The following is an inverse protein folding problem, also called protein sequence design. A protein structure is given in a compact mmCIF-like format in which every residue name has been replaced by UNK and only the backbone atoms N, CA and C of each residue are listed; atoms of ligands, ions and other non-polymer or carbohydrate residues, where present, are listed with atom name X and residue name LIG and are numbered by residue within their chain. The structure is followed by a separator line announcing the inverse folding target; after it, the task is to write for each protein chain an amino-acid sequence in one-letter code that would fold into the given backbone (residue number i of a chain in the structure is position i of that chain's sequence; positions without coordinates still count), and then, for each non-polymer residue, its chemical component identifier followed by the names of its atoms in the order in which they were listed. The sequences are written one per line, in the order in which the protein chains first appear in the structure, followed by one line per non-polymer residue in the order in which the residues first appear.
data_IF_410528320011
#
_entry.id   IF_410528320011
#
_cell.length_a   1.000
_cell.length_b   1.000
_cell.length_c   1.000
_cell.angle_alpha   90.00
_cell.angle_beta   90.00
_cell.angle_gamma   90.00
#
_symmetry.space_group_name_H-M   'P 1'
#
loop_
_entity.id
_entity.type
_entity.pdbx_description
1 polymer ?
#
# COMPACT_ATOMS: atom_id res chain seq x y z
N UNK A 1 37.08 18.01 -18.41
CA UNK A 1 35.48 17.59 -18.24
C UNK A 1 35.48 16.37 -16.65
N UNK A 2 36.31 16.42 -16.27
CA UNK A 2 36.23 15.71 -15.18
C UNK A 2 36.16 16.52 -13.66
N UNK A 3 36.29 17.88 -14.04
CA UNK A 3 36.13 19.08 -12.51
C UNK A 3 34.44 19.14 -12.53
N UNK A 4 34.04 19.17 -13.76
CA UNK A 4 32.69 19.39 -13.07
C UNK A 4 31.66 18.66 -12.73
N UNK A 5 31.77 17.26 -13.04
CA UNK A 5 31.22 16.08 -12.76
C UNK A 5 31.43 15.90 -10.98
N UNK A 6 32.68 16.56 -10.27
CA UNK A 6 33.19 16.34 -9.12
C UNK A 6 32.20 17.33 -8.38
N UNK A 7 32.08 18.65 -8.62
CA UNK A 7 31.26 19.82 -8.07
C UNK A 7 29.48 19.23 -8.02
N UNK A 8 29.27 18.83 -9.10
CA UNK A 8 27.57 18.34 -9.31
C UNK A 8 27.50 17.35 -8.38
N UNK A 9 28.08 16.26 -8.20
CA UNK A 9 28.16 15.32 -7.21
C UNK A 9 28.44 15.77 -5.26
N UNK A 10 29.04 16.61 -5.61
CA UNK A 10 29.24 17.06 -4.18
C UNK A 10 27.37 18.26 -3.73
N UNK A 11 26.95 18.91 -5.28
CA UNK A 11 25.92 19.30 -4.40
C UNK A 11 24.67 18.43 -4.22
N UNK A 12 24.76 17.31 -4.99
CA UNK A 12 23.77 16.50 -5.07
C UNK A 12 24.02 15.69 -3.22
N UNK A 13 25.04 15.44 -2.98
CA UNK A 13 25.43 14.63 -1.38
C UNK A 13 24.78 15.81 -0.63
N UNK A 14 25.15 17.18 -0.71
CA UNK A 14 25.19 18.27 0.38
C UNK A 14 23.34 18.28 0.43
N UNK A 15 22.79 17.99 -0.71
CA UNK A 15 21.23 18.46 -1.02
C UNK A 15 20.61 17.02 -0.21
N UNK A 16 21.38 15.60 -0.40
CA UNK A 16 20.58 14.41 -0.05
C UNK A 16 20.67 14.52 2.11
N UNK A 17 21.90 15.16 1.99
CA UNK A 17 22.04 15.39 3.68
C UNK A 17 21.31 16.30 4.12
N UNK A 18 20.92 16.95 3.46
CA UNK A 18 20.08 18.13 4.10
C UNK A 18 18.43 17.69 4.38
N UNK A 19 17.54 16.56 3.05
CA UNK A 19 16.71 16.18 3.33
C UNK A 19 16.86 15.16 4.16
N UNK A 20 17.80 13.91 4.24
CA UNK A 20 17.88 13.28 5.21
C UNK A 20 17.55 13.76 6.91
N UNK A 21 18.43 14.89 7.17
CA UNK A 21 18.52 15.59 8.52
C UNK A 21 16.64 16.42 8.54
N UNK A 22 15.89 16.80 7.55
CA UNK A 22 14.56 17.15 7.48
C UNK A 22 14.02 15.93 8.06
N UNK A 23 13.79 14.43 7.14
CA UNK A 23 13.46 13.44 7.55
C UNK A 23 13.62 13.18 8.90
N UNK A 24 14.75 12.90 9.36
CA UNK A 24 14.89 12.74 11.07
C UNK A 24 14.06 14.02 11.76
N UNK A 25 14.28 15.27 11.57
CA UNK A 25 13.62 16.00 12.48
C UNK A 25 12.37 15.96 12.60
N UNK A 26 11.45 15.42 10.96
CA UNK A 26 10.04 15.25 10.82
C UNK A 26 9.61 14.07 11.84
N UNK A 27 10.33 12.65 11.48
CA UNK A 27 10.51 11.32 12.36
C UNK A 27 10.48 11.88 14.08
N UNK A 28 10.61 12.99 14.79
CA UNK A 28 10.60 13.03 15.89
C UNK A 28 9.85 13.77 16.64
N UNK A 29 8.70 14.74 15.26
CA UNK A 29 7.39 15.05 15.73
C UNK A 29 6.55 14.34 16.88
N UNK A 30 5.24 14.89 16.82
CA UNK A 30 4.24 14.17 17.49
C UNK A 30 3.74 13.53 16.11
N UNK A 31 3.19 12.38 16.68
CA UNK A 31 2.08 11.86 15.09
C UNK A 31 0.78 12.55 14.80
N UNK A 32 0.51 13.27 15.80
CA UNK A 32 -0.94 14.16 15.68
C UNK A 32 -0.76 14.96 15.39
N UNK A 33 0.51 15.90 15.28
CA UNK A 33 1.20 16.98 14.62
C UNK A 33 1.51 16.74 13.15
N UNK A 34 2.07 15.81 12.76
CA UNK A 34 2.19 15.09 11.66
C UNK A 34 1.10 15.45 10.80
N UNK A 35 0.14 14.59 11.19
CA UNK A 35 -1.16 14.24 10.61
C UNK A 35 -2.06 15.88 10.40
N UNK A 36 -2.16 16.67 11.49
CA UNK A 36 -2.62 17.93 11.22
C UNK A 36 -1.80 18.67 10.18
N UNK A 37 -0.49 18.81 10.30
CA UNK A 37 0.19 19.49 8.98
C UNK A 37 0.03 19.00 7.76
N UNK A 38 -0.32 17.61 7.48
CA UNK A 38 -0.41 16.65 6.37
C UNK A 38 -1.79 17.12 6.13
N UNK A 39 -2.48 16.97 6.90
CA UNK A 39 -4.01 17.63 6.13
C UNK A 39 -4.10 19.04 5.88
N UNK A 40 -3.34 19.99 6.65
CA UNK A 40 -3.30 21.21 6.02
C UNK A 40 -2.80 20.87 4.48
N UNK A 41 -2.15 20.12 4.15
CA UNK A 41 -0.87 19.93 3.01
C UNK A 41 -1.21 19.36 1.64
N UNK A 42 -2.53 18.38 2.09
CA UNK A 42 -3.49 17.87 1.14
C UNK A 42 -4.67 18.39 1.05
N UNK A 43 -5.21 19.49 1.72
CA UNK A 43 -6.28 20.92 1.21
C UNK A 43 -5.15 21.74 0.15
N UNK A 44 -3.90 22.11 0.43
CA UNK A 44 -3.33 23.08 -0.27
C UNK A 44 -2.90 21.95 -1.74
N UNK A 45 -2.82 21.24 -1.77
CA UNK A 45 -2.61 20.30 -2.91
C UNK A 45 -4.21 19.63 -3.65
N UNK A 46 -4.96 20.47 -2.79
CA UNK A 46 -6.55 20.34 -3.20
C UNK A 46 -6.34 21.50 -4.30
N UNK A 47 -6.31 22.41 -3.46
CA UNK A 47 -6.61 24.45 -4.39
C UNK A 47 -5.36 23.98 -5.30
N UNK A 48 -4.38 23.45 -5.26
CA UNK A 48 -2.86 24.56 -6.39
C UNK A 48 -3.15 23.22 -7.47
N UNK A 49 -3.77 21.98 -7.44
CA UNK A 49 -3.76 21.04 -8.27
C UNK A 49 -5.06 20.51 -9.09
N UNK A 50 -5.54 21.10 -10.10
CA UNK A 50 -6.74 20.98 -11.22
C UNK A 50 -6.58 19.46 -11.07
N UNK A 51 -5.65 18.91 -11.92
CA UNK A 51 -5.51 17.39 -12.48
C UNK A 51 -5.92 16.39 -10.86
N UNK A 52 -5.60 16.89 -10.04
CA UNK A 52 -5.87 16.18 -8.88
C UNK A 52 -7.18 15.96 -8.43
N UNK A 53 -7.60 16.97 -8.19
CA UNK A 53 -9.07 17.59 -8.07
C UNK A 53 -9.88 17.31 -9.49
N UNK A 54 -9.57 16.61 -10.02
CA UNK A 54 -10.80 16.38 -11.36
C UNK A 54 -10.25 14.97 -11.34
N UNK A 55 -9.15 14.06 -11.11
CA UNK A 55 -9.19 12.89 -10.84
C UNK A 55 -9.98 12.18 -10.23
N UNK A 56 -9.85 13.05 -8.19
CA UNK A 56 -10.69 12.67 -7.61
C UNK A 56 -11.90 12.64 -7.47
N UNK A 57 -12.82 13.96 -8.10
CA UNK A 57 -14.10 13.65 -8.75
C UNK A 57 -14.50 12.96 -9.50
N UNK A 58 -13.87 12.30 -10.45
CA UNK A 58 -14.59 11.90 -11.58
C UNK A 58 -14.01 10.22 -10.99
N UNK A 59 -13.38 9.85 -9.67
CA UNK A 59 -13.38 8.80 -9.46
C UNK A 59 -14.52 8.64 -8.40
N UNK A 60 -14.68 9.48 -7.35
CA UNK A 60 -15.82 9.53 -6.56
C UNK A 60 -17.46 9.39 -6.75
N UNK A 61 -17.33 10.03 -8.34
CA UNK A 61 -18.45 10.16 -8.97
C UNK A 61 -18.70 8.80 -9.60
N UNK A 62 -17.75 8.03 -9.91
CA UNK A 62 -17.80 6.90 -10.82
C UNK A 62 -18.07 5.69 -9.60
N UNK A 63 -17.64 5.58 -8.34
CA UNK A 63 -18.41 5.01 -7.27
C UNK A 63 -19.35 5.52 -6.90
N UNK A 64 -20.21 6.01 -7.05
CA UNK A 64 -21.35 6.67 -6.79
C UNK A 64 -21.41 7.27 -4.67
N UNK A 65 -20.16 7.55 -3.98
CA UNK A 65 -19.71 8.13 -2.86
C UNK A 65 -20.35 9.68 -3.17
N UNK A 66 -20.89 9.48 -1.82
CA UNK A 66 -21.29 11.36 -1.63
C UNK A 66 -20.02 11.80 -1.56
N UNK A 67 -19.85 13.46 -2.08
CA UNK A 67 -19.01 14.33 -1.52
C UNK A 67 -18.72 14.49 -0.26
N UNK A 68 -19.46 14.26 0.89
CA UNK A 68 -19.69 14.54 2.55
C UNK A 68 -19.10 13.21 2.96
N UNK A 69 -18.63 11.95 2.30
CA UNK A 69 -17.98 10.82 2.56
C UNK A 69 -16.60 10.83 1.87
N UNK A 70 -16.10 11.10 0.88
CA UNK A 70 -15.00 11.01 0.12
C UNK A 70 -14.63 12.10 0.32
N UNK A 71 -14.91 13.58 1.05
CA UNK A 71 -14.03 14.48 1.21
C UNK A 71 -12.83 14.62 2.28
N UNK A 72 -12.99 13.97 3.20
CA UNK A 72 -12.53 13.77 4.48
C UNK A 72 -10.60 13.11 3.56
N UNK A 73 -11.17 12.23 2.74
CA UNK A 73 -10.07 11.62 1.73
C UNK A 73 -8.73 12.90 1.73
N UNK A 74 -8.88 13.97 1.24
CA UNK A 74 -8.06 14.86 0.89
C UNK A 74 -7.21 15.28 1.98
N UNK A 75 -7.58 15.25 3.32
CA UNK A 75 -6.75 15.81 4.35
C UNK A 75 -5.85 14.30 4.98
N UNK A 76 -7.00 12.84 4.80
CA UNK A 76 -6.26 11.81 5.39
C UNK A 76 -5.10 11.47 4.17
N UNK A 77 -4.98 11.39 2.54
CA UNK A 77 -3.90 11.64 2.19
C UNK A 77 -2.61 12.53 2.31
N UNK A 78 -3.13 13.48 2.47
CA UNK A 78 -1.85 14.79 2.93
C UNK A 78 -1.45 14.21 4.86
N UNK A 79 -1.97 13.46 5.57
CA UNK A 79 -2.03 12.87 6.42
C UNK A 79 -0.91 11.98 6.11
N UNK A 80 -1.01 10.58 5.44
CA UNK A 80 -0.32 9.63 5.00
C UNK A 80 1.11 9.85 4.64
N UNK A 81 0.88 11.27 4.00
CA UNK A 81 2.32 11.80 3.07
C UNK A 81 2.76 11.93 4.04
N UNK A 82 2.65 12.76 5.03
CA UNK A 82 3.20 13.27 6.72
C UNK A 82 4.09 12.68 7.35
N UNK A 83 3.25 11.53 7.84
CA UNK A 83 3.41 10.19 7.94
C UNK A 83 4.61 9.48 8.23
N UNK A 84 4.85 10.00 6.80
CA UNK A 84 6.31 8.78 5.94
C UNK A 84 7.59 8.68 6.55
N UNK A 85 7.75 10.15 7.15
CA UNK A 85 9.28 10.30 7.82
C UNK A 85 9.31 9.43 8.87
N UNK A 86 8.40 9.61 10.06
CA UNK A 86 7.76 8.80 11.28
C UNK A 86 7.89 7.28 10.68
N UNK A 87 7.33 7.07 10.14
CA UNK A 87 6.94 5.23 9.57
C UNK A 87 8.37 4.75 9.29
N UNK A 88 8.99 5.30 8.45
CA UNK A 88 10.40 5.32 7.69
C UNK A 88 11.53 5.31 8.91
N UNK A 89 11.27 6.08 9.79
CA UNK A 89 12.90 6.63 10.41
C UNK A 89 12.77 5.91 11.85
N UNK A 90 11.26 5.62 12.07
CA UNK A 90 11.38 4.93 13.56
C UNK A 90 12.22 3.78 13.74
N UNK A 91 12.64 3.77 14.90
CA UNK A 91 13.96 2.85 15.43
C UNK A 91 13.24 1.19 15.17
N UNK A 92 13.87 0.31 14.74
CA UNK A 92 13.42 -1.48 15.31
C UNK A 92 13.11 -1.81 16.25
N UNK A 93 13.18 -1.13 17.24
CA UNK A 93 13.05 -1.30 18.49
C UNK A 93 11.41 -0.34 19.19
N UNK A 94 11.38 0.64 18.64
CA UNK A 94 10.27 0.58 18.80
C UNK A 94 8.86 0.33 17.97
N UNK A 95 7.59 -0.13 19.05
CA UNK A 95 6.96 -1.25 18.25
C UNK A 95 5.30 -0.45 18.41
N UNK A 96 4.52 -0.65 16.80
CA UNK A 96 3.03 -0.09 17.30
C UNK A 96 2.18 -0.50 18.14
N UNK A 97 2.59 -0.95 19.27
CA UNK A 97 1.64 -1.70 20.14
C UNK A 97 1.15 -0.27 20.76
N UNK A 98 0.14 -0.38 21.34
CA UNK A 98 -0.66 0.82 21.57
C UNK A 98 -1.03 1.68 20.78
N UNK A 99 -0.72 2.04 19.57
CA UNK A 99 -1.17 2.20 18.38
C UNK A 99 -2.12 2.10 17.45
N UNK A 100 -1.91 0.76 17.37
CA UNK A 100 -2.98 -0.28 16.27
C UNK A 100 -3.62 -0.76 17.10
N UNK A 101 -5.38 -1.04 16.80
CA UNK A 101 -5.80 -1.81 17.27
C UNK A 101 -6.67 -3.12 16.25
N UNK A 102 -7.00 -3.62 16.57
CA UNK A 102 -7.37 -4.90 15.59
C UNK A 102 -8.65 -5.46 15.33
N UNK A 103 -9.19 -5.24 14.55
CA UNK A 103 -10.54 -5.80 13.98
C UNK A 103 -10.69 -6.73 13.54
N UNK A 104 -10.93 -7.73 13.72
CA UNK A 104 -10.77 -9.58 12.53
C UNK A 104 -9.63 -9.91 12.41
N UNK A 105 -8.83 -9.83 13.10
CA UNK A 105 -7.13 -10.34 13.31
C UNK A 105 -7.34 -12.14 13.41
N UNK A 106 -8.70 -12.67 13.91
CA UNK A 106 -8.85 -13.76 13.69
C UNK A 106 -8.67 -14.48 12.23
N UNK A 107 -9.55 -13.69 11.09
CA UNK A 107 -9.54 -13.94 10.27
C UNK A 107 -7.86 -14.52 9.68
N UNK A 108 -6.89 -13.58 9.88
CA UNK A 108 -6.09 -13.94 9.29
C UNK A 108 -4.94 -15.08 10.06
N UNK A 109 -5.10 -15.21 11.26
CA UNK A 109 -5.04 -16.09 12.26
C UNK A 109 -5.52 -17.23 11.63
N UNK A 110 -6.67 -17.55 11.27
CA UNK A 110 -7.52 -18.67 10.61
C UNK A 110 -7.37 -19.00 9.61
N UNK A 111 -6.85 -18.17 8.81
CA UNK A 111 -6.04 -18.27 6.71
C UNK A 111 -4.77 -19.01 7.34
N UNK A 112 -3.77 -18.25 8.30
CA UNK A 112 -2.47 -18.90 8.58
C UNK A 112 -2.45 -20.51 9.30
N UNK A 113 -3.36 -20.97 10.11
CA UNK A 113 -3.71 -22.13 10.53
C UNK A 113 -4.15 -23.24 9.88
N UNK A 114 -5.10 -22.92 9.14
CA UNK A 114 -5.18 -23.40 7.54
C UNK A 114 -4.04 -24.50 6.80
N UNK A 115 -2.30 -23.35 7.25
CA UNK A 115 -1.73 -24.11 6.30
C UNK A 115 -1.61 -23.91 4.60
N UNK A 116 -2.17 -23.18 4.87
CA UNK A 116 -2.22 -22.88 2.55
C UNK A 116 -1.39 -21.39 2.56
N UNK A 117 -0.83 -20.76 3.52
CA UNK A 117 -0.71 -19.21 3.28
C UNK A 117 -1.47 -18.58 3.33
N UNK A 118 -1.52 -17.42 3.27
CA UNK A 118 -2.35 -15.89 2.98
C UNK A 118 -1.44 -15.19 2.42
N UNK A 119 -2.76 -14.16 1.66
CA UNK A 119 -1.93 -13.13 0.94
C UNK A 119 -3.27 -11.96 1.24
N UNK A 120 -2.36 -11.14 2.06
CA UNK A 120 -3.28 -9.37 2.21
C UNK A 120 -3.04 -8.66 1.10
N UNK A 121 -4.11 -8.53 0.45
CA UNK A 121 -5.29 -7.74 -0.23
C UNK A 121 -5.41 -6.34 0.59
N UNK A 122 -4.81 -5.25 0.44
CA UNK A 122 -4.64 -3.69 1.03
C UNK A 122 -4.59 -2.90 -0.45
N UNK A 123 -5.80 -1.82 -0.71
CA UNK A 123 -5.47 -0.89 -1.64
C UNK A 123 -4.83 0.10 -0.92
N UNK A 124 -4.49 1.06 -1.71
CA UNK A 124 -4.02 2.56 -0.69
C UNK A 124 -5.33 3.19 -0.25
N UNK A 125 -5.62 2.52 0.95
CA UNK A 125 -6.47 3.23 1.65
C UNK A 125 -6.03 3.19 3.26
N UNK A 126 -6.28 4.33 4.00
CA UNK A 126 -5.95 4.80 5.39
C UNK A 126 -3.96 4.80 5.21
N UNK A 127 -3.50 3.89 6.46
CA UNK A 127 -2.43 3.98 6.79
C UNK A 127 -1.47 3.25 5.94
N UNK A 128 -1.72 2.57 4.91
CA UNK A 128 -1.06 1.34 4.86
C UNK A 128 0.44 1.04 4.60
N UNK A 129 1.12 1.97 4.79
CA UNK A 129 2.66 1.75 5.30
C UNK A 129 2.34 1.15 6.77
N UNK A 130 1.91 2.17 7.87
CA UNK A 130 1.71 1.73 8.95
C UNK A 130 1.20 0.21 8.90
N UNK A 131 -0.20 0.05 8.49
CA UNK A 131 -0.52 -1.40 8.22
C UNK A 131 0.35 -2.54 8.23
N UNK A 132 1.63 -2.22 6.98
CA UNK A 132 2.54 -3.05 6.65
C UNK A 132 3.43 -3.35 7.76
N UNK A 133 3.57 -2.78 8.31
CA UNK A 133 4.66 -2.46 9.71
C UNK A 133 3.68 -3.36 10.60
N UNK A 134 2.62 -2.80 11.31
CA UNK A 134 2.30 -3.48 12.26
C UNK A 134 1.34 -5.11 12.30
N UNK A 135 1.08 -5.71 10.84
CA UNK A 135 1.30 -6.71 10.39
C UNK A 135 2.67 -7.85 10.69
N UNK A 136 4.00 -6.82 10.13
CA UNK A 136 4.82 -7.54 10.43
C UNK A 136 5.53 -8.12 12.23
N UNK A 137 4.86 -7.08 13.07
CA UNK A 137 5.13 -6.83 13.92
C UNK A 137 4.36 -7.53 15.03
N UNK A 138 2.76 -8.04 14.46
CA UNK A 138 2.36 -9.09 15.34
C UNK A 138 2.22 -10.29 14.99
N UNK A 139 2.40 -10.41 13.26
CA UNK A 139 2.43 -12.03 12.89
C UNK A 139 3.18 -12.64 13.20
N UNK A 140 4.37 -11.83 12.57
CA UNK A 140 5.50 -12.19 12.11
C UNK A 140 6.48 -13.12 13.07
N UNK A 141 6.25 -12.50 14.92
CA UNK A 141 6.89 -13.86 15.22
C UNK A 141 6.05 -15.04 15.91
N UNK A 142 4.93 -15.56 15.47
CA UNK A 142 4.10 -16.73 15.16
C UNK A 142 4.58 -16.94 13.90
N UNK A 143 4.63 -16.58 12.74
CA UNK A 143 4.30 -17.12 11.54
C UNK A 143 5.54 -17.02 10.29
N UNK A 144 6.29 -16.01 11.05
CA UNK A 144 7.32 -15.83 10.15
C UNK A 144 7.12 -14.73 9.49
N UNK A 145 8.39 -14.09 8.57
CA UNK A 145 8.18 -12.64 7.80
C UNK A 145 7.40 -12.62 7.01
N UNK A 146 6.52 -11.47 7.05
CA UNK A 146 5.82 -11.18 5.58
C UNK A 146 6.90 -10.70 4.53
N UNK A 147 6.35 -11.54 3.08
CA UNK A 147 7.43 -10.86 1.97
C UNK A 147 6.57 -10.12 1.69
N UNK A 148 6.84 -9.28 1.04
CA UNK A 148 6.00 -7.57 0.32
C UNK A 148 6.86 -7.44 -1.11
N UNK A 149 6.60 -7.71 -2.74
CA UNK A 149 6.83 -6.84 -3.40
C UNK A 149 7.51 -5.50 -3.56
N UNK A 150 8.93 -5.40 -3.62
CA UNK A 150 9.16 -4.21 -3.53
C UNK A 150 9.95 -3.59 -5.12
N UNK A 151 9.38 -2.37 -5.54
CA UNK A 151 10.00 -1.64 -6.46
C UNK A 151 10.90 -0.64 -5.80
N UNK A 152 12.15 -0.74 -6.50
CA UNK A 152 12.98 0.41 -6.03
C UNK A 152 12.95 1.96 -6.17
N UNK A 153 13.41 2.59 -5.10
CA UNK A 153 12.84 4.27 -5.21
C UNK A 153 13.01 4.78 -6.62
N UNK A 154 11.96 5.44 -7.15
CA UNK A 154 12.73 5.76 -8.90
C UNK A 154 13.51 6.97 -8.56
N UNK A 155 14.38 7.42 -7.56
CA UNK A 155 15.09 8.55 -7.08
C UNK A 155 16.12 8.14 -6.65
N UNK A 156 17.33 7.83 -7.08
CA UNK A 156 18.50 6.68 -6.17
C UNK A 156 18.89 7.69 -4.92
N UNK A 157 18.33 8.84 -4.81
CA UNK A 157 18.50 9.74 -3.32
C UNK A 157 17.52 9.57 -2.14
N UNK A 158 16.23 8.60 -3.02
CA UNK A 158 15.41 8.30 -1.64
C UNK A 158 15.53 7.15 -1.63
N UNK A 159 16.95 6.11 -2.06
CA UNK A 159 16.62 4.64 -1.67
C UNK A 159 17.26 4.37 -0.40
N UNK A 160 18.27 5.17 0.89
CA UNK A 160 18.59 5.12 1.60
C UNK A 160 17.91 5.24 2.66
N UNK A 161 16.60 6.20 2.24
CA UNK A 161 15.47 6.57 3.31
C UNK A 161 14.38 5.48 3.39
N UNK A 162 14.00 4.99 2.16
CA UNK A 162 13.39 4.43 1.91
C UNK A 162 13.73 2.52 2.28
N UNK A 163 14.90 2.12 1.95
CA UNK A 163 15.77 0.86 2.26
C UNK A 163 15.47 0.53 4.13
N UNK A 164 15.65 1.71 5.02
CA UNK A 164 15.05 1.34 6.31
C UNK A 164 13.65 1.15 6.45
N UNK A 165 13.02 1.64 6.05
CA UNK A 165 11.56 0.95 6.01
C UNK A 165 11.31 -0.31 5.73
N UNK A 166 12.24 -0.73 5.00
CA UNK A 166 12.04 -1.80 4.18
C UNK A 166 12.12 -3.12 4.91
N UNK A 167 13.95 -2.82 5.40
CA UNK A 167 14.51 -3.40 6.58
C UNK A 167 14.10 -3.60 7.79
N UNK A 168 12.67 -4.18 7.71
CA UNK A 168 12.00 -4.34 9.49
C UNK A 168 12.43 -5.61 10.26
N UNK A 169 12.12 -6.32 11.05
CA UNK A 169 11.86 -7.19 11.57
C UNK A 169 10.68 -8.02 11.29
N UNK A 170 9.95 -9.08 10.60
CA UNK A 170 9.69 -9.97 10.12
C UNK A 170 9.01 -9.43 9.22
N UNK A 171 9.81 -8.32 8.23
CA UNK A 171 9.33 -8.10 7.10
C UNK A 171 9.99 -7.93 6.27
N UNK A 172 9.99 -9.24 5.17
CA UNK A 172 11.19 -9.08 4.05
C UNK A 172 10.52 -8.42 2.64
N UNK A 173 11.60 -8.00 1.43
CA UNK A 173 10.89 -7.53 0.63
C UNK A 173 12.06 -8.32 -0.60
N UNK A 174 10.88 -8.27 -1.95
CA UNK A 174 11.29 -9.35 -2.79
C UNK A 174 11.28 -8.31 -4.00
N UNK A 175 11.85 -8.16 -5.10
CA UNK A 175 12.55 -7.43 -6.17
C UNK A 175 10.82 -7.38 -7.05
N UNK A 176 10.52 -6.56 -7.93
CA UNK A 176 9.37 -6.72 -8.85
C UNK A 176 9.52 -7.20 -10.13
N UNK A 177 10.27 -8.40 -9.98
CA UNK A 177 10.59 -9.92 -11.17
C UNK A 177 9.92 -10.79 -11.20
N UNK A 178 10.21 -11.47 -12.20
CA UNK A 178 10.04 -12.83 -12.25
C UNK A 178 10.55 -13.93 -11.00
N UNK A 179 12.05 -13.41 -10.37
CA UNK A 179 12.19 -13.94 -9.18
C UNK A 179 11.71 -13.27 -7.54
N UNK A 180 11.31 -12.29 -7.85
CA UNK A 180 10.94 -11.93 -7.03
C UNK A 180 9.02 -12.32 -6.49
N UNK A 181 8.61 -12.94 -7.97
CA UNK A 181 7.15 -13.59 -7.61
C UNK A 181 7.76 -14.85 -7.36
N UNK A 182 8.78 -15.80 -8.08
CA UNK A 182 9.05 -17.00 -7.80
C UNK A 182 9.28 -17.03 -6.02
N UNK A 183 9.70 -15.96 -5.33
CA UNK A 183 9.78 -15.81 -3.78
C UNK A 183 8.47 -15.67 -2.94
N UNK A 184 7.77 -15.19 -3.75
CA UNK A 184 5.67 -15.29 -3.63
C UNK A 184 5.51 -16.31 -3.54
N UNK A 185 5.41 -17.00 -4.77
CA UNK A 185 4.65 -18.24 -5.06
C UNK A 185 5.63 -19.29 -3.46
N UNK A 186 7.05 -19.44 -3.72
CA UNK A 186 7.77 -20.74 -2.71
C UNK A 186 7.05 -20.18 -1.42
N UNK A 187 6.89 -18.82 -0.61
CA UNK A 187 6.77 -18.39 0.55
C UNK A 187 5.24 -18.81 1.01
N UNK A 188 4.04 -18.72 -0.29
CA UNK A 188 2.78 -19.08 0.39
C UNK A 188 2.58 -20.51 -0.05
N UNK A 189 3.64 -21.39 -0.78
CA UNK A 189 3.91 -22.70 -0.75
C UNK A 189 4.42 -23.02 0.89
N UNK A 190 4.96 -22.78 1.23
CA UNK A 190 5.90 -22.80 2.73
C UNK A 190 4.69 -22.79 3.82
N UNK A 191 3.29 -22.38 3.36
CA UNK A 191 2.22 -22.11 4.21
C UNK A 191 2.74 -20.12 4.86
N UNK A 192 3.26 -19.25 4.24
CA UNK A 192 4.10 -18.69 4.70
C UNK A 192 2.89 -17.19 4.21
N UNK A 193 3.29 -15.66 4.29
CA UNK A 193 2.16 -14.65 4.02
C UNK A 193 3.15 -14.22 3.19
N UNK A 194 2.21 -13.10 2.30
CA UNK A 194 2.66 -11.83 1.12
C UNK A 194 1.65 -10.80 1.77
N UNK A 195 1.87 -9.49 1.05
CA UNK A 195 1.15 -8.20 1.01
C UNK A 195 0.92 -7.82 -0.35
N UNK A 196 -0.26 -7.50 -0.94
CA UNK A 196 -0.25 -6.85 -2.36
C UNK A 196 -0.88 -5.91 -2.39
N UNK A 197 -1.16 -4.98 -3.21
CA UNK A 197 -1.79 -3.67 -3.12
C UNK A 197 -2.50 -3.71 -4.84
N UNK A 198 -3.74 -4.32 -4.70
CA UNK A 198 -3.94 -4.11 -6.31
C UNK A 198 -4.60 -3.09 -7.09
N UNK A 199 -4.45 -2.26 -6.47
CA UNK A 199 -5.81 -0.88 -6.80
C UNK A 199 -4.53 -0.21 -7.82
N UNK A 200 -3.37 0.11 -8.56
CA UNK A 200 -2.57 0.77 -9.10
C UNK A 200 -2.56 0.17 -10.58
N UNK A 201 -2.23 0.98 -11.44
CA UNK A 201 -1.92 0.34 -12.92
C UNK A 201 -1.02 -0.20 -13.27
N UNK A 202 -0.93 -1.29 -13.29
CA UNK A 202 0.45 -2.34 -13.67
C UNK A 202 1.16 -2.01 -14.49
N UNK A 203 2.19 -2.27 -15.09
CA UNK A 203 3.14 -1.98 -16.37
C UNK A 203 2.01 -2.95 -17.29
N UNK A 204 2.32 -2.64 -18.36
CA UNK A 204 2.16 -3.49 -19.76
C UNK A 204 2.23 -4.71 -19.83
N UNK A 205 1.14 -5.75 -20.17
CA UNK A 205 1.61 -7.20 -20.53
C UNK A 205 1.18 -7.54 -18.78
N UNK A 206 1.23 -6.64 -17.25
CA UNK A 206 0.88 -7.64 -16.19
C UNK A 206 -0.02 -7.54 -15.69
N UNK A 207 -1.00 -6.83 -16.73
CA UNK A 207 -2.82 -6.70 -16.14
C UNK A 207 -3.25 -7.20 -17.23
N UNK A 208 -4.73 -7.00 -17.26
CA UNK A 208 -6.10 -7.31 -18.10
C UNK A 208 -7.11 -5.95 -17.88
N UNK A 209 -7.98 -5.63 -18.41
CA UNK A 209 -9.21 -4.54 -18.56
C UNK A 209 -9.98 -5.61 -17.55
N UNK A 210 -10.40 -4.89 -16.45
CA UNK A 210 -11.40 -5.07 -15.91
C UNK A 210 -12.38 -4.10 -15.15
N UNK A 211 -14.19 -4.55 -14.82
CA UNK A 211 -14.40 -3.31 -14.08
C UNK A 211 -13.66 -3.01 -12.70
N UNK A 212 -14.09 -1.84 -12.14
CA UNK A 212 -13.97 -1.45 -11.19
C UNK A 212 -14.77 0.40 -11.04
N UNK A 213 -15.72 0.23 -10.29
CA UNK A 213 -16.76 1.17 -9.88
C UNK A 213 -17.37 1.49 -11.20
N UNK A 214 -17.79 0.73 -12.25
CA UNK A 214 -18.77 0.58 -13.03
C UNK A 214 -17.97 1.11 -14.53
N UNK A 215 -15.92 1.22 -14.42
CA UNK A 215 -15.65 1.29 -15.65
C UNK A 215 -14.27 0.96 -15.65
N UNK A 216 -14.00 0.23 -17.09
CA UNK A 216 -12.64 -0.97 -17.32
C UNK A 216 -11.80 0.01 -16.78
N UNK A 217 -10.88 -0.52 -16.15
CA UNK A 217 -9.50 -0.30 -15.46
C UNK A 217 -8.87 -1.18 -15.95
N UNK A 218 -7.01 -1.42 -15.88
CA UNK A 218 -5.94 -2.32 -16.62
C UNK A 218 -5.67 -2.45 -14.94
N UNK A 219 -6.30 -3.81 -14.73
CA UNK A 219 -5.60 -4.19 -13.19
C UNK A 219 -4.90 -5.73 -13.39
N UNK A 220 -4.18 -5.73 -12.38
CA UNK A 220 -2.78 -6.83 -12.29
C UNK A 220 -3.49 -7.93 -11.82
N UNK A 221 -3.06 -8.75 -12.97
CA UNK A 221 -3.82 -10.46 -12.56
C UNK A 221 -2.35 -11.35 -11.57
N UNK A 222 -1.72 -10.27 -10.84
CA UNK A 222 -1.03 -11.23 -9.89
C UNK A 222 -1.42 -12.05 -9.04
N UNK A 223 -2.40 -11.11 -8.24
CA UNK A 223 -2.52 -11.27 -6.76
C UNK A 223 -3.68 -12.96 -7.31
N UNK A 224 -4.28 -12.82 -7.76
CA UNK A 224 -5.40 -13.73 -8.41
C UNK A 224 -4.68 -15.17 -8.85
N UNK A 225 -3.50 -15.21 -10.03
CA UNK A 225 -2.29 -16.00 -10.05
C UNK A 225 -1.95 -16.59 -8.78
N UNK A 226 -1.14 -15.79 -7.86
CA UNK A 226 -1.15 -16.30 -7.06
C UNK A 226 -2.00 -17.54 -5.92
N UNK A 227 -3.19 -16.61 -5.55
CA UNK A 227 -4.29 -17.46 -5.12
C UNK A 227 -4.32 -18.78 -5.72
N UNK A 228 -4.88 -18.73 -6.69
CA UNK A 228 -4.94 -19.74 -8.27
C UNK A 228 -4.13 -20.70 -7.97
N UNK A 229 -3.02 -20.31 -7.74
CA UNK A 229 -1.92 -20.88 -8.23
C UNK A 229 -1.26 -21.95 -6.97
N UNK A 230 -1.28 -21.53 -5.55
CA UNK A 230 -0.90 -21.69 -4.13
C UNK A 230 -2.29 -22.42 -3.49
N UNK A 231 -3.69 -21.76 -3.84
CA UNK A 231 -4.46 -22.07 -2.43
C UNK A 231 -4.27 -21.08 -1.52
N UNK A 232 -3.37 -20.77 -1.25
CA UNK A 232 -3.69 -19.14 -0.85
C UNK A 232 -4.37 -18.64 0.04
N UNK A 233 -5.30 -18.61 1.20
CA UNK A 233 -6.49 -17.48 1.45
C UNK A 233 -6.08 -15.79 1.10
N UNK A 234 -7.04 -15.70 0.62
CA UNK A 234 -6.43 -14.03 0.75
C UNK A 234 -7.65 -13.15 1.24
N UNK A 235 -6.87 -12.28 2.27
CA UNK A 235 -7.39 -11.41 3.48
C UNK A 235 -7.44 -10.07 3.13
N UNK A 236 -8.85 -9.53 3.26
CA UNK A 236 -8.98 -8.08 2.91
C UNK A 236 -8.33 -7.20 4.45
N UNK A 237 -7.54 -6.01 3.75
CA UNK A 237 -7.11 -5.60 4.66
C UNK A 237 -7.12 -4.21 4.46
N UNK A 238 -7.46 -3.15 5.35
CA UNK A 238 -6.75 -1.44 5.28
C UNK A 238 -7.02 -1.05 6.81
N UNK A 239 -5.84 -0.31 7.22
CA UNK A 239 -5.19 0.73 8.51
C UNK A 239 -5.85 1.50 8.34
N UNK A 240 -6.86 1.98 9.22
CA UNK A 240 -7.81 3.30 9.20
C UNK A 240 -7.01 4.41 10.17
N UNK A 241 -7.05 5.09 9.45
CA UNK A 241 -6.18 6.77 10.47
C UNK A 241 -7.83 6.71 11.29
N UNK A 242 -7.51 7.12 12.69
CA UNK A 242 -8.52 6.96 13.86
C UNK A 242 -8.34 8.29 14.01
N UNK A 243 -9.71 9.05 14.52
CA UNK A 243 -9.33 10.86 14.84
C UNK A 243 -8.65 11.68 16.17
N UNK A 244 -8.22 12.75 15.72
CA UNK A 244 -7.44 13.26 16.75
C UNK A 244 -6.37 12.47 16.88
N UNK A 245 -5.65 11.74 16.08
CA UNK A 245 -4.19 11.30 16.79
C UNK A 245 -4.42 9.74 17.77
N UNK A 246 -5.64 9.64 17.78
CA UNK A 246 -5.68 8.15 18.22
C UNK A 246 -5.39 7.09 17.95
N UNK A 247 -4.39 7.19 16.90
CA UNK A 247 -3.43 5.87 16.62
C UNK A 247 -4.25 5.19 15.62
N UNK A 248 -4.14 3.59 15.28
CA UNK A 248 -4.81 3.25 13.85
C UNK A 248 -5.52 2.51 14.39
N UNK A 249 -6.74 1.74 13.29
CA UNK A 249 -7.28 0.04 13.47
C UNK A 249 -7.30 -0.42 12.06
N UNK A 250 -6.65 -1.71 12.29
CA UNK A 250 -6.30 -2.64 11.48
C UNK A 250 -7.30 -3.26 10.84
N UNK A 251 -8.29 -2.88 9.98
CA UNK A 251 -9.06 -4.32 9.70
C UNK A 251 -8.91 -5.44 8.87
N UNK A 252 -9.29 -6.43 9.22
CA UNK A 252 -9.24 -7.91 8.42
C UNK A 252 -10.26 -8.63 8.29
N UNK A 253 -10.85 -8.53 6.76
CA UNK A 253 -12.20 -9.65 6.45
C UNK A 253 -11.53 -10.71 5.94
N UNK A 254 -12.11 -11.79 5.45
CA UNK A 254 -12.17 -13.09 4.33
C UNK A 254 -12.33 -12.40 3.54
N UNK A 255 -11.52 -13.06 1.92
CA UNK A 255 -12.44 -12.88 0.63
C UNK A 255 -12.33 -13.75 0.43
N UNK A 256 -13.92 -14.06 0.70
CA UNK A 256 -14.20 -15.27 -0.36
C UNK A 256 -14.58 -15.00 -1.95
N UNK A 257 -14.32 -15.38 -2.48
CA UNK A 257 -14.07 -15.16 -3.74
C UNK A 257 -13.82 -16.52 -4.74
N UNK A 258 -14.89 -17.36 -5.40
CA UNK A 258 -15.02 -18.28 -5.91
C UNK A 258 -13.65 -18.62 -7.23
N UNK A 259 -13.67 -17.14 -8.13
CA UNK A 259 -12.81 -16.87 -9.13
C UNK A 259 -10.90 -17.20 -8.30
N UNK A 260 -11.02 -16.54 -6.97
CA UNK A 260 -9.59 -17.34 -6.29
C UNK A 260 -8.87 -18.46 -5.75
N UNK A 261 -9.82 -19.52 -6.35
CA UNK A 261 -9.95 -20.87 -6.24
C UNK A 261 -9.97 -21.68 -7.26
N UNK A 262 -10.84 -20.96 -8.32
CA UNK A 262 -11.00 -21.41 -9.57
C UNK A 262 -9.91 -21.23 -10.91
N UNK A 263 -9.05 -22.17 -11.53
CA UNK A 263 -7.78 -22.08 -12.44
C UNK A 263 -8.66 -21.58 -13.71
N UNK A 264 -9.68 -22.25 -13.56
CA UNK A 264 -10.63 -21.51 -15.47
C UNK A 264 -11.02 -20.73 -15.54
N UNK A 265 -11.42 -20.28 -14.67
CA UNK A 265 -11.72 -18.39 -14.91
C UNK A 265 -10.79 -17.46 -15.25
N UNK A 266 -11.20 -17.06 -16.86
CA UNK A 266 -10.32 -15.85 -17.24
C UNK A 266 -9.50 -15.17 -16.24
N UNK A 267 -8.47 -14.49 -16.73
CA UNK A 267 -7.46 -13.43 -16.36
C UNK A 267 -8.80 -12.05 -15.58
N UNK A 268 -9.18 -11.95 -17.01
CA UNK A 268 -10.55 -10.65 -16.83
C UNK A 268 -11.42 -11.04 -15.23
N UNK A 269 -12.08 -12.21 -15.64
CA UNK A 269 -12.97 -12.43 -14.31
C UNK A 269 -12.31 -12.69 -12.72
N UNK A 270 -11.04 -13.23 -12.93
CA UNK A 270 -10.36 -12.94 -12.17
C UNK A 270 -10.05 -11.65 -11.24
N UNK A 271 -9.54 -11.09 -12.25
CA UNK A 271 -8.89 -9.57 -12.21
C UNK A 271 -10.45 -8.68 -11.88
N UNK A 272 -11.57 -8.88 -11.99
CA UNK A 272 -12.91 -8.01 -11.58
C UNK A 272 -13.18 -8.48 -9.76
N UNK A 273 -12.95 -9.89 -9.85
CA UNK A 273 -13.25 -10.32 -8.60
C UNK A 273 -12.39 -9.84 -7.46
N UNK A 274 -10.89 -9.35 -7.78
CA UNK A 274 -10.24 -8.35 -7.08
C UNK A 274 -10.44 -6.85 -6.62
N UNK A 275 -11.40 -6.67 -8.35
CA UNK A 275 -11.32 -5.30 -8.05
C UNK A 275 -12.75 -5.07 -7.01
N UNK A 276 -13.51 -5.63 -7.32
CA UNK A 276 -14.75 -5.83 -6.23
C UNK A 276 -14.26 -5.85 -4.49
N UNK A 277 -13.72 -6.50 -4.36
CA UNK A 277 -13.06 -7.08 -2.95
C UNK A 277 -12.19 -5.25 -2.70
N UNK A 278 -11.73 -4.67 -3.59
CA UNK A 278 -11.38 -3.33 -3.37
C UNK A 278 -12.13 -2.32 -2.98
N UNK A 279 -13.25 -2.98 -4.24
CA UNK A 279 -14.44 -1.64 -3.55
C UNK A 279 -15.19 -1.67 -2.93
N UNK A 280 -15.17 -2.69 -1.93
CA UNK A 280 -15.96 -3.26 -0.86
C UNK A 280 -15.15 -2.24 0.13
N UNK A 281 -13.65 -2.50 0.27
CA UNK A 281 -12.57 -1.95 1.47
C UNK A 281 -13.14 -0.56 1.26
N UNK A 282 -12.77 0.43 -0.11
CA UNK A 282 -12.89 1.61 -0.26
C UNK A 282 -14.40 2.26 0.34
N UNK A 283 -15.45 1.44 -0.08
CA UNK A 283 -17.05 1.69 0.47
C UNK A 283 -16.85 1.58 1.69
N UNK A 284 -16.51 0.67 2.53
CA UNK A 284 -16.01 0.97 4.13
C UNK A 284 -15.72 1.89 4.73
N UNK A 285 -14.52 2.81 3.80
CA UNK A 285 -13.56 4.16 4.67
C UNK A 285 -12.97 5.05 3.42
N UNK A 286 -14.50 5.55 2.62
CA UNK A 286 -13.87 6.37 1.31
C UNK A 286 -13.41 7.86 1.76
N UNK A 287 -13.90 7.81 2.71
CA UNK A 287 -12.83 9.36 3.51
C UNK A 287 -11.51 8.94 4.08
N UNK A 288 -10.76 8.18 3.44
CA UNK A 288 -9.41 7.69 3.52
C UNK A 288 -8.45 7.16 1.85
N UNK A 289 -9.72 7.22 1.32
CA UNK A 289 -9.30 6.33 -0.06
C UNK A 289 -8.21 7.25 -0.96
N UNK A 290 -7.57 6.76 -1.95
CA UNK A 290 -6.28 7.91 -2.71
C UNK A 290 -7.22 7.97 -3.76
N UNK A 291 -8.56 8.78 -3.81
CA UNK A 291 -9.28 8.84 -5.09
C UNK A 291 -8.36 9.95 -5.90
N UNK A 292 -7.46 10.86 -5.57
CA UNK A 292 -6.39 11.66 -7.08
C UNK A 292 -5.85 10.59 -7.94
N UNK A 293 -5.43 9.18 -7.78
CA UNK A 293 -4.67 8.25 -8.40
C UNK A 293 -6.05 8.19 -9.62
N UNK A 294 -4.73 8.63 -10.96
CA UNK A 294 -5.67 8.25 -12.33
C UNK A 294 -5.72 6.82 -12.52
N UNK A 295 -6.73 6.44 -11.71
CA UNK A 295 -6.95 4.69 -12.52
C UNK A 295 -7.11 3.99 -13.41
N UNK A 296 -8.10 4.78 -14.16
CA UNK A 296 -8.28 4.68 -15.53
C UNK A 296 -7.03 4.93 -16.98
N UNK A 297 -5.61 5.22 -16.43
CA UNK A 297 -4.74 5.88 -16.79
C UNK A 297 -4.40 4.56 -18.03
N UNK A 298 -3.44 4.92 -18.96
CA UNK A 298 -3.26 3.43 -19.89
C UNK A 298 -1.90 2.71 -19.35
N UNK A 299 -1.40 1.88 -19.40
CA UNK A 299 -0.82 0.88 -18.90
C UNK A 299 0.66 1.90 -19.39
N UNK A 300 1.69 1.75 -19.19
CA UNK A 300 3.39 1.97 -19.34
C UNK A 300 3.68 0.78 -19.78
N UNK A 301 4.61 0.39 -20.66
CA UNK A 301 5.84 -0.15 -20.83
C UNK A 301 6.93 -0.05 -19.69
N UNK A 302 7.40 -0.91 -19.06
CA UNK A 302 8.92 -0.67 -18.05
C UNK A 302 9.73 0.24 -18.96
N UNK A 303 9.96 0.77 -18.45
CA UNK A 303 11.42 1.81 -18.87
C UNK A 303 12.26 1.26 -17.73
#
# INVERSE_FOLDING_TARGET
DNQDSSGFIKVIKKFMSLITRIFHFLARMPLPLMQRLGAVLGWLVWWLSPSYRRNFKANVQAAGVAWRDARPAVAAIGAMVAELPWVWMRPHSAKLDGLVTWDGAEHFEAAMQAGKGAIIMSPHLGAWEIGAQAIAEKFGPTYGPMVALFRPARKAWLEPLVANARTRPYLDSAPTSLAGVRTLIRTLRNGGYTAILPDQVPPLGQGVWAPFFGRDVYTMTLLAKLAQQTGAQVIMTWCERLPAGQGFCMHMRPFDAPEMKDTSVSPEVAAAAVNRGVERMVLDAPGQYLWGYARDKQPRAEG
#
